data_IF_345817114044
#
_entry.id   IF_345817114044
#
_cell.length_a   1.000
_cell.length_b   1.000
_cell.length_c   1.000
_cell.angle_alpha   90.00
_cell.angle_beta   90.00
_cell.angle_gamma   90.00
#
_symmetry.space_group_name_H-M   'P 1'
#
loop_
_entity.id
_entity.type
_entity.pdbx_description
1 polymer ?
#
# COMPACT_ATOMS: atom_id res chain seq x y z
N UNK A 1 27.57 6.56 21.27
CA UNK A 1 28.96 6.74 19.95
C UNK A 1 28.78 5.38 19.31
N UNK A 2 28.84 4.26 19.85
CA UNK A 2 29.06 2.93 18.96
C UNK A 2 28.07 2.30 18.32
N UNK A 3 26.62 2.74 18.39
CA UNK A 3 25.44 1.65 18.17
C UNK A 3 25.02 2.84 16.86
N UNK A 4 25.36 3.83 17.07
CA UNK A 4 25.23 4.97 15.97
C UNK A 4 25.66 3.97 14.66
N UNK A 5 26.94 4.15 14.80
CA UNK A 5 28.17 3.80 13.49
C UNK A 5 27.48 2.12 12.87
N UNK A 6 27.25 1.21 14.18
CA UNK A 6 26.39 0.04 12.82
C UNK A 6 25.18 0.28 12.78
N UNK A 7 24.36 0.92 12.79
CA UNK A 7 23.07 0.97 12.11
C UNK A 7 23.20 2.15 11.01
N UNK A 8 23.99 2.85 10.88
CA UNK A 8 24.24 3.58 9.87
C UNK A 8 24.28 3.02 8.37
N UNK A 9 25.01 2.17 8.02
CA UNK A 9 24.31 1.41 6.96
C UNK A 9 23.87 1.14 6.42
N UNK A 10 23.16 -0.04 7.32
CA UNK A 10 21.32 -0.24 7.20
C UNK A 10 20.38 0.98 6.96
N UNK A 11 20.81 2.35 7.49
CA UNK A 11 19.89 3.34 7.74
C UNK A 11 19.80 4.06 5.42
N UNK A 12 20.97 3.98 5.66
CA UNK A 12 21.26 4.58 4.50
C UNK A 12 20.76 3.53 3.22
N UNK A 13 20.94 2.38 3.23
CA UNK A 13 20.84 1.54 2.84
C UNK A 13 18.98 1.59 2.32
N UNK A 14 18.33 1.55 3.69
CA UNK A 14 16.86 1.83 3.44
C UNK A 14 16.46 3.38 2.94
N UNK A 15 17.36 4.36 3.40
CA UNK A 15 16.86 5.55 2.82
C UNK A 15 16.99 5.55 0.89
N UNK A 16 18.38 4.81 0.99
CA UNK A 16 18.67 4.92 -0.72
C UNK A 16 16.94 4.22 -1.62
N UNK A 17 16.76 2.69 -0.51
CA UNK A 17 15.35 1.98 -1.26
C UNK A 17 14.25 2.66 -1.33
N UNK A 18 14.20 3.73 0.03
CA UNK A 18 12.51 4.43 0.01
C UNK A 18 12.71 5.32 -0.75
N UNK A 19 13.89 6.37 -1.63
CA UNK A 19 14.02 7.24 -2.55
C UNK A 19 13.87 6.41 -3.83
N UNK A 20 14.17 5.17 -4.25
CA UNK A 20 13.87 4.27 -5.26
C UNK A 20 12.74 4.26 -5.65
N UNK A 21 11.83 3.55 -4.78
CA UNK A 21 10.20 3.71 -4.31
C UNK A 21 9.73 4.78 -4.28
N UNK A 22 9.54 5.68 -4.04
CA UNK A 22 9.42 7.00 -4.25
C UNK A 22 9.34 8.02 -5.93
N UNK A 23 10.65 7.70 -6.36
CA UNK A 23 10.79 7.95 -7.69
C UNK A 23 9.59 6.92 -8.66
N UNK A 24 9.77 5.54 -8.06
CA UNK A 24 9.11 4.69 -8.84
C UNK A 24 7.27 4.98 -8.76
N UNK A 25 7.24 5.39 -7.53
CA UNK A 25 5.80 6.12 -7.63
C UNK A 25 4.92 7.14 -8.28
N UNK A 26 5.66 8.16 -7.88
CA UNK A 26 5.78 9.26 -8.69
C UNK A 26 5.77 9.21 -9.94
N UNK A 27 6.85 8.43 -10.58
CA UNK A 27 6.55 8.14 -12.39
C UNK A 27 5.48 7.46 -12.63
N UNK A 28 4.99 6.63 -12.25
CA UNK A 28 3.98 5.50 -12.29
C UNK A 28 2.63 6.58 -11.96
N UNK A 29 2.38 7.43 -11.06
CA UNK A 29 0.97 8.22 -10.76
C UNK A 29 1.25 9.43 -12.11
N UNK A 30 2.26 9.61 -12.40
CA UNK A 30 2.46 10.84 -13.35
C UNK A 30 1.62 10.09 -14.76
N UNK A 31 2.23 8.84 -14.96
CA UNK A 31 2.27 8.39 -16.20
C UNK A 31 0.60 8.08 -16.12
N UNK A 32 0.29 7.27 -15.11
CA UNK A 32 -1.98 6.96 -15.06
C UNK A 32 -2.25 8.15 -15.34
N UNK A 33 -1.97 9.25 -14.19
CA UNK A 33 -2.46 10.90 -14.38
C UNK A 33 -2.84 11.14 -15.89
N UNK A 34 -1.55 11.33 -16.65
CA UNK A 34 -1.19 11.59 -17.99
C UNK A 34 -2.12 11.10 -18.51
N UNK A 35 -2.28 9.49 -18.59
CA UNK A 35 -3.19 8.99 -19.93
C UNK A 35 -4.67 9.15 -19.63
N UNK A 36 -4.78 9.22 -18.28
CA UNK A 36 -6.45 9.04 -17.56
C UNK A 36 -7.00 10.09 -18.00
N UNK A 37 -5.99 11.47 -17.25
CA UNK A 37 -6.90 13.03 -17.42
C UNK A 37 -6.80 13.26 -18.86
N UNK A 38 -5.42 13.35 -19.57
CA UNK A 38 -5.07 13.78 -20.88
C UNK A 38 -5.76 12.97 -22.18
N UNK A 39 -5.33 11.91 -21.67
CA UNK A 39 -5.54 11.20 -23.16
C UNK A 39 -6.77 10.66 -23.16
N UNK A 40 -7.73 10.26 -22.09
CA UNK A 40 -8.98 10.07 -21.32
C UNK A 40 -8.85 8.26 -21.88
N UNK A 41 -8.21 7.26 -21.49
CA UNK A 41 -8.05 6.19 -21.75
C UNK A 41 -8.79 5.44 -20.58
N UNK A 42 -9.89 4.73 -20.82
CA UNK A 42 -10.67 3.99 -19.78
C UNK A 42 -9.99 2.72 -19.69
N UNK A 43 -9.83 2.32 -17.75
CA UNK A 43 -9.49 1.39 -17.46
C UNK A 43 -9.39 1.44 -15.95
N UNK A 44 -8.76 0.09 -15.08
CA UNK A 44 -8.86 0.61 -13.49
C UNK A 44 -7.74 1.29 -12.77
N UNK A 45 -7.38 2.57 -13.52
CA UNK A 45 -6.63 3.59 -13.03
C UNK A 45 -7.12 4.03 -11.98
N UNK A 46 -8.21 4.25 -11.59
CA UNK A 46 -9.14 4.86 -10.32
C UNK A 46 -8.06 4.51 -9.20
N UNK A 47 -8.10 2.59 -8.58
CA UNK A 47 -7.23 2.44 -7.81
C UNK A 47 -5.93 2.51 -7.68
N UNK A 48 -5.40 2.67 -9.27
CA UNK A 48 -3.87 3.10 -9.25
C UNK A 48 -3.76 4.15 -8.40
N UNK A 49 -4.06 5.15 -8.99
CA UNK A 49 -4.05 6.27 -8.74
C UNK A 49 -4.24 6.87 -7.09
N UNK A 50 -5.02 6.15 -6.24
CA UNK A 50 -5.29 6.28 -4.90
C UNK A 50 -4.41 5.55 -4.28
N UNK A 51 -3.98 4.10 -4.70
CA UNK A 51 -3.12 3.52 -4.03
C UNK A 51 -1.33 3.80 -4.38
N UNK A 52 -1.09 4.34 -5.31
CA UNK A 52 0.15 5.39 -5.59
C UNK A 52 0.60 6.56 -5.43
N UNK A 53 -1.31 7.30 -5.08
CA UNK A 53 -0.79 8.64 -4.26
C UNK A 53 -0.36 8.55 -2.86
N UNK A 54 -1.07 7.64 -2.16
CA UNK A 54 -1.08 7.13 -0.72
C UNK A 54 0.33 6.49 -0.55
N UNK A 55 1.00 6.10 -1.80
CA UNK A 55 2.20 5.49 -1.30
C UNK A 55 3.31 6.47 -1.37
N UNK A 56 2.77 7.60 -2.19
CA UNK A 56 3.92 8.62 -2.39
C UNK A 56 3.74 9.33 -0.79
N UNK A 57 2.96 9.69 -0.68
CA UNK A 57 2.35 10.62 0.82
C UNK A 57 3.33 9.65 2.30
N UNK A 58 2.74 8.45 2.13
CA UNK A 58 3.63 7.25 3.01
C UNK A 58 5.06 7.29 3.11
N UNK A 59 5.77 7.31 1.97
CA UNK A 59 7.07 7.33 2.01
C UNK A 59 7.58 8.47 2.29
N UNK A 60 7.17 10.06 1.88
CA UNK A 60 7.38 11.19 2.49
C UNK A 60 7.06 11.01 4.05
N UNK A 61 6.31 10.56 4.35
CA UNK A 61 6.56 10.76 5.69
C UNK A 61 7.45 9.73 6.30
N UNK A 62 7.62 8.50 6.25
CA UNK A 62 8.43 7.38 5.98
C UNK A 62 9.84 8.15 6.71
N UNK A 63 10.23 9.18 5.34
CA UNK A 63 11.44 9.75 5.69
C UNK A 63 11.63 11.24 6.89
N UNK A 64 10.26 11.68 6.80
CA UNK A 64 10.25 12.70 8.22
C UNK A 64 10.68 11.40 9.37
N UNK A 65 10.17 10.47 9.75
CA UNK A 65 10.08 9.23 10.57
C UNK A 65 11.49 9.14 10.72
N UNK A 66 12.43 8.45 9.79
CA UNK A 66 13.70 7.84 10.22
C UNK A 66 14.69 8.78 9.63
N UNK A 67 14.40 10.12 9.16
CA UNK A 67 15.30 10.90 8.72
C UNK A 67 15.68 12.04 10.03
N UNK A 68 14.83 12.33 11.12
CA UNK A 68 14.40 13.20 11.90
C UNK A 68 14.99 12.47 12.83
N UNK A 69 15.56 11.32 13.25
CA UNK A 69 16.06 11.26 14.30
C UNK A 69 17.58 11.80 14.37
N UNK A 70 18.32 11.31 12.96
CA UNK A 70 20.01 11.43 13.03
C UNK A 70 19.91 12.77 12.42
N UNK A 71 18.88 13.63 11.70
CA UNK A 71 19.09 15.34 11.41
C UNK A 71 18.92 15.96 13.07
N UNK A 72 18.03 15.83 14.00
CA UNK A 72 17.94 16.57 15.23
C UNK A 72 18.59 16.21 16.02
N UNK A 73 19.49 15.48 15.96
CA UNK A 73 20.62 14.88 17.22
C UNK A 73 22.20 15.72 16.26
N UNK A 74 22.23 15.78 14.62
CA UNK A 74 22.98 16.77 14.64
C UNK A 74 23.01 17.99 14.50
N UNK A 75 22.02 18.43 14.56
CA UNK A 75 21.40 19.62 14.86
C UNK A 75 21.72 20.23 16.52
N UNK A 76 22.05 19.20 17.39
CA UNK A 76 21.80 19.11 18.38
C UNK A 76 20.07 19.80 18.78
N UNK A 77 19.39 19.93 18.75
CA UNK A 77 18.03 20.15 19.22
C UNK A 77 17.02 19.52 19.97
N UNK A 78 17.65 17.80 20.06
CA UNK A 78 17.04 16.91 20.60
C UNK A 78 16.12 16.30 19.98
N UNK A 79 15.69 14.64 19.96
CA UNK A 79 14.89 14.14 19.44
C UNK A 79 13.07 14.24 19.96
N UNK A 80 12.97 14.33 21.14
CA UNK A 80 11.56 14.97 21.37
C UNK A 80 11.15 15.85 21.50
N UNK A 81 12.27 17.13 21.37
CA UNK A 81 11.65 18.63 20.62
C UNK A 81 11.19 18.37 19.39
N UNK A 82 11.57 18.05 18.63
CA UNK A 82 11.34 17.41 16.89
C UNK A 82 9.79 16.55 16.76
N UNK A 83 9.97 15.44 17.85
CA UNK A 83 8.59 14.80 18.14
C UNK A 83 7.48 15.28 18.66
N UNK A 84 7.44 16.34 19.61
CA UNK A 84 6.27 17.36 20.06
C UNK A 84 5.78 18.56 18.75
N UNK A 85 6.77 18.88 18.27
CA UNK A 85 6.45 19.73 17.19
C UNK A 85 5.42 19.48 15.94
N UNK A 86 6.48 17.73 14.99
CA UNK A 86 6.26 17.83 14.37
C UNK A 86 5.36 16.16 13.71
N UNK A 87 5.79 15.35 15.14
CA UNK A 87 5.71 14.30 14.87
C UNK A 87 4.46 13.77 15.12
N UNK A 88 3.18 14.20 15.74
CA UNK A 88 1.97 13.83 15.85
C UNK A 88 1.42 13.90 14.27
N UNK A 89 1.33 14.90 13.23
CA UNK A 89 1.04 15.49 12.25
C UNK A 89 1.24 14.31 11.18
N UNK A 90 2.99 13.90 11.02
CA UNK A 90 3.78 12.95 10.30
C UNK A 90 3.43 11.86 10.81
N UNK A 91 2.76 11.33 11.97
CA UNK A 91 2.03 10.01 12.19
C UNK A 91 0.92 10.31 12.04
N UNK A 92 -0.23 11.57 11.96
CA UNK A 92 -1.37 11.25 11.49
C UNK A 92 -1.50 11.15 9.62
N UNK A 93 -0.59 11.81 9.28
CA UNK A 93 -0.64 11.02 7.90
C UNK A 93 0.17 10.37 7.35
N UNK A 94 1.05 9.32 8.01
CA UNK A 94 1.32 8.23 7.69
C UNK A 94 0.38 7.05 8.06
N UNK A 95 -0.49 7.42 9.03
CA UNK A 95 -1.60 6.21 9.37
C UNK A 95 -2.68 6.48 8.24
N UNK A 96 -2.83 7.78 8.01
CA UNK A 96 -4.04 7.69 6.93
C UNK A 96 -3.59 7.31 5.60
N UNK A 97 -2.05 7.17 5.13
CA UNK A 97 -1.64 6.76 4.14
C UNK A 97 -1.58 5.14 3.90
N UNK A 98 -1.56 4.57 5.06
CA UNK A 98 -1.47 3.19 5.33
C UNK A 98 -2.68 2.56 5.62
N UNK A 99 -3.61 3.11 6.15
CA UNK A 99 -5.09 2.50 6.16
C UNK A 99 -5.65 2.82 5.37
N UNK A 100 -5.75 4.04 4.25
CA UNK A 100 -6.72 4.02 3.32
C UNK A 100 -6.63 3.15 2.40
N UNK A 101 -5.04 2.36 1.98
CA UNK A 101 -5.12 1.56 0.85
C UNK A 101 -5.77 0.13 1.72
N UNK A 102 -5.80 -0.49 2.79
CA UNK A 102 -6.13 -1.38 3.42
C UNK A 102 -7.95 -1.25 3.09
N UNK A 103 -8.72 -0.31 3.39
CA UNK A 103 -9.94 -0.16 3.16
C UNK A 103 -10.38 -0.47 2.05
N UNK A 104 -9.39 0.28 0.97
CA UNK A 104 -9.52 0.31 -0.62
C UNK A 104 -9.36 -1.51 -1.41
N UNK A 105 -8.33 -2.26 -0.57
CA UNK A 105 -8.17 -3.61 -1.22
C UNK A 105 -9.92 -3.72 -0.63
N UNK A 106 -10.21 -3.84 0.32
CA UNK A 106 -11.61 -4.89 0.67
C UNK A 106 -12.41 -3.86 -0.26
N UNK A 107 -12.88 -2.87 -0.54
CA UNK A 107 -13.29 -2.94 -1.51
C UNK A 107 -13.27 -3.03 -2.85
N UNK A 108 -11.42 -2.92 -3.25
CA UNK A 108 -11.62 -4.09 -4.78
C UNK A 108 -11.74 -5.18 -4.56
N UNK A 109 -11.69 -6.08 -3.46
CA UNK A 109 -12.17 -7.68 -3.43
C UNK A 109 -13.57 -7.53 -3.22
N UNK A 110 -14.42 -6.53 -3.02
CA UNK A 110 -15.82 -6.77 -2.82
C UNK A 110 -16.71 -6.53 -4.49
N UNK A 111 -15.44 -5.64 -5.20
CA UNK A 111 -15.62 -4.77 -6.57
C UNK A 111 -15.78 -6.60 -7.89
N UNK A 112 -14.84 -7.20 -7.36
CA UNK A 112 -14.59 -8.23 -7.88
C UNK A 112 -15.40 -9.53 -7.79
N UNK A 113 -15.68 -9.44 -6.58
CA UNK A 113 -16.57 -10.66 -5.95
C UNK A 113 -18.18 -10.22 -7.08
N UNK A 114 -18.52 -8.91 -6.88
CA UNK A 114 -19.72 -8.12 -7.70
C UNK A 114 -19.45 -8.55 -9.34
N UNK A 115 -18.87 -8.06 -9.45
CA UNK A 115 -18.41 -8.54 -11.15
C UNK A 115 -18.42 -10.03 -11.56
N UNK A 116 -18.45 -10.84 -10.70
CA UNK A 116 -17.98 -12.54 -10.71
C UNK A 116 -19.69 -13.22 -10.71
N UNK A 117 -20.54 -12.54 -9.49
CA UNK A 117 -21.79 -13.27 -9.22
C UNK A 117 -22.83 -12.45 -10.07
N UNK A 118 -22.73 -11.13 -9.82
CA UNK A 118 -24.46 -10.80 -10.88
C UNK A 118 -22.70 -9.84 -12.32
N UNK A 119 -22.70 -9.92 -13.35
CA UNK A 119 -22.06 -9.06 -14.30
C UNK A 119 -22.55 -7.94 -14.90
N UNK A 120 -24.14 -7.98 -14.84
CA UNK A 120 -25.23 -7.07 -15.49
C UNK A 120 -25.21 -6.05 -14.31
N UNK A 121 -25.35 -6.09 -13.05
CA UNK A 121 -25.57 -5.67 -12.22
C UNK A 121 -24.28 -4.42 -11.53
N UNK A 122 -23.26 -5.75 -11.59
CA UNK A 122 -21.94 -5.04 -11.10
C UNK A 122 -21.34 -3.83 -12.13
N UNK A 123 -21.69 -3.72 -13.50
CA UNK A 123 -21.41 -2.93 -14.45
C UNK A 123 -22.19 -1.37 -14.24
N UNK A 124 -23.29 -1.76 -13.31
CA UNK A 124 -24.38 -0.31 -13.01
C UNK A 124 -23.69 0.27 -11.82
N UNK A 125 -23.39 -0.65 -10.38
CA UNK A 125 -23.24 -0.67 -9.77
C UNK A 125 -21.75 -0.04 -9.26
N UNK A 126 -20.80 -0.82 -10.00
CA UNK A 126 -18.83 -0.47 -10.07
C UNK A 126 -18.91 0.68 -11.50
N UNK A 127 -19.56 1.90 -11.88
CA UNK A 127 -19.43 2.71 -12.29
C UNK A 127 -17.98 3.23 -12.52
N UNK A 128 -17.37 3.64 -13.19
CA UNK A 128 -15.87 4.12 -13.12
C UNK A 128 -16.36 5.69 -12.16
N UNK A 129 -17.43 6.60 -12.51
CA UNK A 129 -17.47 7.72 -11.16
C UNK A 129 -18.02 7.19 -9.86
N UNK A 130 -18.75 6.49 -9.99
CA UNK A 130 -19.02 5.79 -8.56
C UNK A 130 -18.18 5.10 -7.88
N UNK A 131 -16.73 4.48 -8.44
CA UNK A 131 -15.82 3.80 -7.68
C UNK A 131 -14.70 5.50 -7.16
N UNK A 132 -14.88 6.00 -7.52
CA UNK A 132 -14.08 7.40 -7.35
C UNK A 132 -15.08 8.05 -6.28
N UNK A 133 -16.08 8.11 -6.27
CA UNK A 133 -16.83 8.85 -5.26
C UNK A 133 -16.69 7.63 -3.59
N UNK A 134 -16.98 6.16 -4.03
CA UNK A 134 -16.96 5.18 -3.30
C UNK A 134 -15.05 5.28 -2.24
N UNK A 135 -14.70 5.42 -3.17
CA UNK A 135 -13.05 6.00 -2.27
C UNK A 135 -13.00 7.07 -2.06
N UNK A 136 -12.92 8.29 -2.54
CA UNK A 136 -13.19 9.32 -1.84
C UNK A 136 -14.02 9.34 -0.48
N UNK A 137 -15.62 8.53 -0.27
CA UNK A 137 -16.08 8.31 0.79
C UNK A 137 -14.94 7.58 1.91
N UNK A 138 -14.76 6.69 1.27
CA UNK A 138 -13.45 5.59 2.67
C UNK A 138 -12.69 6.40 3.31
N UNK A 139 -11.98 7.46 2.32
CA UNK A 139 -10.53 8.32 2.35
C UNK A 139 -11.42 9.33 3.61
N UNK A 140 -12.56 9.64 3.28
CA UNK A 140 -13.33 10.84 4.24
C UNK A 140 -13.51 10.43 5.42
N UNK A 141 -14.35 9.27 5.49
CA UNK A 141 -14.33 8.27 6.37
C UNK A 141 -13.42 8.10 7.27
N UNK A 142 -12.20 7.15 6.77
CA UNK A 142 -10.95 7.10 7.64
C UNK A 142 -10.29 9.00 8.08
N UNK A 143 -10.24 9.75 7.35
CA UNK A 143 -9.81 10.77 7.95
C UNK A 143 -10.23 11.57 8.95
N UNK A 144 -11.96 11.50 9.33
CA UNK A 144 -13.07 11.81 10.71
C UNK A 144 -11.90 11.06 11.13
N UNK A 145 -11.98 9.62 11.25
CA UNK A 145 -11.53 8.59 12.10
C UNK A 145 -10.16 8.99 12.59
N UNK A 146 -9.50 9.39 12.05
CA UNK A 146 -7.99 9.73 12.38
C UNK A 146 -7.95 11.02 13.39
N UNK A 147 -8.66 11.92 12.77
CA UNK A 147 -8.97 13.36 13.36
C UNK A 147 -9.81 13.51 14.61
N UNK A 148 -10.64 12.63 14.53
CA UNK A 148 -11.06 12.16 16.14
C UNK A 148 -9.96 12.24 17.19
N UNK A 149 -8.89 11.16 17.13
CA UNK A 149 -8.24 11.17 18.28
C UNK A 149 -7.35 12.32 18.27
N UNK A 150 -6.98 13.04 17.20
CA UNK A 150 -5.69 13.40 17.14
C UNK A 150 -6.17 15.15 17.48
N UNK A 151 -7.33 15.38 17.44
CA UNK A 151 -8.11 16.73 18.04
C UNK A 151 -8.78 16.26 19.58
N UNK A 152 -8.60 14.99 20.26
CA UNK A 152 -8.77 14.50 21.81
C UNK A 152 -7.39 14.59 22.52
N UNK A 153 -7.40 14.57 23.72
CA UNK A 153 -6.06 14.64 24.36
C UNK A 153 -5.67 13.01 24.33
N UNK A 154 -5.67 12.11 23.44
CA UNK A 154 -5.15 10.45 22.51
C UNK A 154 -4.90 10.66 21.61
N UNK A 155 -4.00 12.25 21.08
CA UNK A 155 -3.23 11.85 19.80
C UNK A 155 -2.29 10.49 19.70
N UNK A 156 -1.49 9.98 18.83
CA UNK A 156 -0.96 8.91 18.23
C UNK A 156 0.17 10.08 17.85
N UNK A 157 1.87 9.45 18.35
CA UNK A 157 3.17 10.39 18.14
C UNK A 157 3.62 8.95 17.95
N UNK A 158 4.30 8.58 17.09
CA UNK A 158 5.63 7.95 17.13
C UNK A 158 6.96 7.82 17.28
N UNK A 159 7.56 7.01 18.10
CA UNK A 159 8.60 7.23 18.61
C UNK A 159 9.34 6.40 18.25
N UNK A 160 10.50 6.77 17.52
CA UNK A 160 11.62 5.78 16.58
C UNK A 160 12.09 5.45 17.51
N UNK A 161 12.60 5.71 18.56
CA UNK A 161 13.43 4.96 20.00
C UNK A 161 12.98 3.35 20.06
N UNK A 162 11.97 3.62 20.72
CA UNK A 162 10.73 2.32 21.05
C UNK A 162 10.22 1.67 19.80
N UNK A 163 10.32 2.13 18.50
CA UNK A 163 9.80 1.79 17.23
C UNK A 163 8.01 1.67 17.52
N UNK A 164 7.54 2.18 17.82
CA UNK A 164 6.05 2.30 18.62
C UNK A 164 5.18 3.14 18.08
N UNK A 165 3.96 3.29 17.71
CA UNK A 165 3.23 3.97 17.61
C UNK A 165 2.42 4.02 19.45
N UNK A 166 2.77 5.41 20.15
CA UNK A 166 2.19 5.43 21.40
C UNK A 166 1.23 6.57 21.34
N UNK A 167 0.46 6.43 21.85
CA UNK A 167 -0.58 7.11 22.40
C UNK A 167 -0.62 7.98 23.62
N UNK A 168 -0.59 9.20 23.36
CA UNK A 168 -1.03 10.41 24.65
C UNK A 168 -1.41 10.03 26.05
N UNK A 169 -2.68 9.17 25.64
CA UNK A 169 -3.44 8.87 26.52
C UNK A 169 -3.53 7.67 27.02
N UNK A 170 -3.97 6.84 28.06
CA UNK A 170 -3.89 5.26 28.47
C UNK A 170 -4.32 4.53 27.60
N UNK A 171 -3.94 3.08 27.36
CA UNK A 171 -4.38 2.59 26.62
C UNK A 171 -5.65 2.15 26.70
N UNK A 172 -6.82 1.99 26.38
CA UNK A 172 -8.02 1.67 26.01
C UNK A 172 -9.58 2.98 26.87
N UNK A 173 -8.88 4.44 27.10
CA UNK A 173 -9.43 5.68 27.58
C UNK A 173 -10.07 6.00 26.41
N UNK A 174 -10.15 5.79 25.20
CA UNK A 174 -10.34 6.31 24.23
C UNK A 174 -11.05 5.05 23.39
N UNK A 175 -12.48 5.05 22.93
CA UNK A 175 -13.11 4.13 22.38
C UNK A 175 -12.88 3.38 20.95
N UNK A 176 -12.60 5.05 20.28
CA UNK A 176 -11.77 4.60 18.81
C UNK A 176 -10.38 4.26 18.61
N UNK A 177 -9.78 4.26 19.50
CA UNK A 177 -8.16 4.41 19.39
C UNK A 177 -8.35 2.56 19.78
N UNK A 178 -8.73 2.23 20.69
CA UNK A 178 -9.23 0.75 21.39
C UNK A 178 -9.96 0.59 19.87
N UNK A 179 -11.06 0.12 19.75
CA UNK A 179 -11.48 -0.09 18.53
C UNK A 179 -10.04 -0.57 17.54
N UNK A 180 -9.53 0.90 17.00
CA UNK A 180 -8.58 0.89 16.08
C UNK A 180 -7.39 -0.51 16.34
N UNK A 181 -6.78 0.02 17.70
CA UNK A 181 -6.28 -1.35 18.30
C UNK A 181 -6.67 -2.30 17.99
N UNK A 182 -7.65 -3.33 18.26
CA UNK A 182 -8.15 -4.41 18.44
C UNK A 182 -8.49 -4.88 17.27
N UNK A 183 -9.45 -4.40 16.20
CA UNK A 183 -10.15 -4.47 15.23
C UNK A 183 -9.36 -4.51 13.68
N UNK A 184 -8.54 -3.27 13.41
CA UNK A 184 -8.20 -3.10 12.41
C UNK A 184 -7.42 -4.15 11.87
N UNK A 185 -6.31 -4.60 12.72
CA UNK A 185 -5.33 -5.46 12.01
C UNK A 185 -5.88 -6.95 11.45
N UNK A 186 -7.58 -7.26 11.58
CA UNK A 186 -8.20 -8.23 11.57
C UNK A 186 -8.20 -7.56 10.15
N UNK A 187 -8.40 -6.68 9.59
CA UNK A 187 -9.11 -6.17 8.01
C UNK A 187 -8.44 -7.01 6.89
N UNK A 188 -6.97 -7.20 6.99
CA UNK A 188 -6.16 -8.07 5.84
C UNK A 188 -6.96 -9.19 5.91
N UNK A 189 -6.57 -10.00 6.84
CA UNK A 189 -7.17 -11.00 6.98
C UNK A 189 -8.61 -11.19 6.74
N UNK A 190 -9.06 -10.91 6.81
CA UNK A 190 -10.68 -10.90 6.51
C UNK A 190 -10.59 -10.35 4.63
N UNK A 191 -9.84 -9.82 4.24
CA UNK A 191 -9.86 -9.47 2.90
C UNK A 191 -8.96 -10.83 2.33
N UNK A 192 -7.99 -11.36 2.72
CA UNK A 192 -7.26 -12.77 2.28
C UNK A 192 -8.97 -13.81 1.87
N UNK A 193 -9.75 -13.78 3.35
CA UNK A 193 -10.43 -15.08 3.73
C UNK A 193 -11.36 -14.52 2.38
N UNK A 194 -11.90 -13.55 2.21
CA UNK A 194 -13.17 -13.51 1.18
C UNK A 194 -12.33 -13.54 -0.17
N UNK A 195 -11.01 -13.59 -0.22
CA UNK A 195 -10.34 -13.26 -1.69
C UNK A 195 -10.35 -14.83 -1.79
N UNK A 196 -9.62 -15.77 -1.01
CA UNK A 196 -9.97 -17.10 -0.97
C UNK A 196 -10.67 -17.70 -1.60
N UNK A 197 -11.97 -17.39 -0.96
CA UNK A 197 -13.43 -18.00 -0.93
C UNK A 197 -13.76 -17.61 -2.66
N UNK A 198 -13.61 -16.68 -3.23
CA UNK A 198 -13.35 -16.34 -4.03
C UNK A 198 -13.31 -16.69 -5.23
N UNK A 199 -11.59 -17.29 -5.13
CA UNK A 199 -11.00 -18.31 -5.88
C UNK A 199 -11.53 -19.51 -5.89
N UNK A 200 -12.08 -20.46 -4.85
CA UNK A 200 -12.39 -21.56 -4.90
C UNK A 200 -13.87 -21.28 -5.46
N UNK A 201 -14.30 -20.86 -4.99
CA UNK A 201 -15.60 -20.96 -5.77
C UNK A 201 -15.64 -20.53 -7.71
N UNK A 202 -14.95 -19.86 -7.96
CA UNK A 202 -14.40 -19.36 -9.79
C UNK A 202 -14.05 -20.71 -9.84
N UNK A 203 -13.12 -21.38 -8.91
CA UNK A 203 -12.84 -22.90 -9.56
C UNK A 203 -13.78 -23.94 -9.72
N UNK A 204 -14.08 -23.69 -9.21
CA UNK A 204 -15.80 -24.74 -8.88
C UNK A 204 -16.43 -24.48 -10.51
N UNK A 205 -16.81 -23.10 -10.65
CA UNK A 205 -17.72 -22.48 -12.19
C UNK A 205 -17.19 -22.42 -13.00
N UNK A 206 -15.64 -22.60 -12.84
CA UNK A 206 -15.32 -22.95 -14.50
C UNK A 206 -14.99 -24.28 -15.12
N UNK A 207 -15.00 -25.20 -14.23
CA UNK A 207 -15.13 -26.54 -14.70
C UNK A 207 -16.39 -26.79 -14.78
N UNK A 208 -17.33 -25.99 -14.74
CA UNK A 208 -18.62 -26.39 -15.37
C UNK A 208 -19.07 -24.96 -16.51
N UNK A 209 -18.11 -24.27 -17.27
CA UNK A 209 -18.28 -24.34 -18.92
C UNK A 209 -18.10 -22.83 -18.87
N UNK A 210 -17.69 -22.28 -19.99
CA UNK A 210 -18.10 -21.14 -21.06
C UNK A 210 -16.45 -20.02 -21.47
N UNK A 211 -16.54 -19.98 -22.84
CA UNK A 211 -15.81 -19.83 -23.33
C UNK A 211 -16.07 -18.16 -23.44
N UNK A 212 -14.84 -17.68 -22.40
CA UNK A 212 -14.74 -16.15 -22.11
C UNK A 212 -13.53 -15.67 -23.05
N UNK A 213 -13.98 -14.58 -24.02
CA UNK A 213 -13.32 -14.05 -24.89
C UNK A 213 -11.68 -13.84 -24.60
N UNK A 214 -10.31 -14.81 -24.91
CA UNK A 214 -9.02 -14.43 -23.98
C UNK A 214 -8.44 -13.46 -23.55
N UNK A 215 -9.18 -12.38 -24.13
CA UNK A 215 -8.70 -11.18 -23.84
C UNK A 215 -9.22 -10.42 -22.46
N UNK A 216 -10.30 -10.55 -22.33
CA UNK A 216 -11.45 -10.23 -21.12
C UNK A 216 -10.61 -11.37 -19.67
N UNK A 217 -10.42 -12.44 -19.92
CA UNK A 217 -10.20 -13.41 -19.28
C UNK A 217 -9.23 -13.01 -18.63
N UNK A 218 -8.31 -12.76 -19.46
CA UNK A 218 -6.12 -12.53 -18.85
C UNK A 218 -6.96 -11.04 -18.13
N UNK A 219 -7.45 -10.06 -18.32
CA UNK A 219 -7.34 -8.46 -18.03
C UNK A 219 -8.12 -8.98 -16.49
N UNK A 220 -8.90 -9.77 -16.01
CA UNK A 220 -9.65 -9.90 -15.30
C UNK A 220 -8.59 -10.90 -14.38
N UNK A 221 -8.14 -12.01 -14.77
CA UNK A 221 -6.94 -12.41 -13.86
C UNK A 221 -5.64 -11.66 -13.46
N UNK A 222 -5.28 -10.79 -14.29
CA UNK A 222 -4.32 -9.97 -13.71
C UNK A 222 -4.59 -9.04 -13.17
N UNK A 223 -5.76 -8.50 -12.83
CA UNK A 223 -6.91 -7.67 -11.94
C UNK A 223 -6.88 -8.50 -10.42
N UNK A 224 -7.23 -9.64 -10.58
CA UNK A 224 -7.11 -10.55 -9.39
C UNK A 224 -6.37 -11.20 -8.83
N UNK A 225 -4.85 -11.29 -9.62
CA UNK A 225 -3.85 -11.36 -9.23
C UNK A 225 -3.18 -10.06 -8.62
N UNK A 226 -3.46 -8.74 -8.81
CA UNK A 226 -2.52 -7.80 -8.25
C UNK A 226 -3.32 -7.55 -6.81
N UNK A 227 -4.77 -7.68 -6.51
CA UNK A 227 -5.75 -7.76 -5.49
C UNK A 227 -5.12 -8.95 -4.25
N UNK A 228 -4.89 -10.15 -4.73
CA UNK A 228 -3.97 -11.07 -3.99
C UNK A 228 -3.43 -10.93 -3.68
N UNK A 229 -2.64 -10.45 -4.29
CA UNK A 229 -1.21 -9.68 -3.79
C UNK A 229 -0.98 -8.72 -2.61
N UNK A 230 -1.53 -7.55 -3.07
CA UNK A 230 -1.76 -6.57 -2.52
C UNK A 230 -2.51 -6.79 -0.60
N UNK A 231 -3.34 -7.67 -0.85
CA UNK A 231 -3.78 -8.17 0.78
C UNK A 231 -3.02 -9.21 1.51
N UNK A 232 -2.69 -10.30 0.47
CA UNK A 232 -1.68 -11.48 1.19
C UNK A 232 -0.50 -10.47 1.62
N UNK A 233 0.18 -9.24 1.12
CA UNK A 233 1.23 -8.29 1.06
C UNK A 233 0.94 -7.89 2.62
N UNK A 234 -0.45 -7.11 2.69
CA UNK A 234 -0.78 -6.50 4.08
C UNK A 234 -1.07 -7.62 4.87
N UNK A 235 -1.82 -8.18 5.15
CA UNK A 235 -1.77 -9.36 6.27
C UNK A 235 -0.59 -9.85 6.70
N UNK A 236 0.49 -9.96 5.61
CA UNK A 236 2.25 -10.50 6.02
C UNK A 236 2.37 -9.31 6.92
N UNK A 237 2.93 -8.05 6.78
CA UNK A 237 2.75 -6.77 7.60
C UNK A 237 1.91 -6.81 8.78
N UNK A 238 0.61 -7.15 9.01
CA UNK A 238 0.16 -6.63 9.92
C UNK A 238 0.44 -8.11 11.17
N UNK A 239 1.08 -9.81 10.87
CA UNK A 239 0.76 -10.68 10.81
C UNK A 239 2.17 -10.37 12.04
N UNK A 240 3.62 -9.39 11.13
CA UNK A 240 4.49 -9.07 12.49
C UNK A 240 4.64 -8.24 13.09
N UNK A 241 3.15 -6.55 13.19
CA UNK A 241 2.75 -6.07 13.99
C UNK A 241 2.10 -6.72 15.14
N UNK A 242 1.53 -7.96 14.90
CA UNK A 242 0.79 -8.76 15.70
C UNK A 242 1.78 -9.73 16.76
N UNK A 243 2.73 -9.90 16.21
CA UNK A 243 3.55 -10.72 17.15
C UNK A 243 4.31 -9.67 17.83
N UNK A 244 4.79 -8.53 17.24
CA UNK A 244 5.13 -7.58 18.42
C UNK A 244 4.49 -6.83 19.35
N UNK A 245 3.13 -6.87 19.83
CA UNK A 245 1.99 -6.72 20.12
C UNK A 245 1.56 -7.62 21.60
N UNK A 246 1.43 -9.16 20.93
CA UNK A 246 1.57 -10.58 22.13
C UNK A 246 2.63 -10.36 22.83
N UNK A 247 3.61 -10.00 22.04
CA UNK A 247 5.10 -10.17 23.23
C UNK A 247 6.17 -8.98 23.08
N UNK A 248 5.40 -8.19 23.80
CA UNK A 248 5.99 -6.45 23.89
C UNK A 248 7.13 -6.51 25.07
N UNK A 249 7.50 -7.43 25.86
CA UNK A 249 8.54 -7.48 26.94
C UNK A 249 9.68 -8.01 26.30
N UNK A 250 9.05 -9.69 25.87
CA UNK A 250 10.14 -10.10 24.85
C UNK A 250 11.05 -9.62 24.00
N UNK A 251 10.25 -8.31 22.77
CA UNK A 251 11.26 -7.49 21.98
C UNK A 251 11.72 -6.79 22.88
N UNK A 252 11.48 -5.76 23.87
CA UNK A 252 11.95 -4.67 24.17
C UNK A 252 13.15 -5.39 24.99
N UNK A 253 13.50 -6.71 25.22
CA UNK A 253 14.68 -7.59 25.66
C UNK A 253 15.74 -7.86 24.07
N UNK A 254 15.04 -7.23 23.52
CA UNK A 254 16.76 -7.31 22.52
C UNK A 254 17.20 -6.12 22.59
N UNK A 255 18.64 -6.39 21.60
CA UNK A 255 19.11 -5.39 21.45
C UNK A 255 18.45 -4.11 20.48
N UNK A 256 18.99 -2.58 20.93
CA UNK A 256 18.29 -1.58 19.82
C UNK A 256 18.26 -1.49 18.52
N UNK A 257 19.61 -2.24 18.29
CA UNK A 257 19.68 -2.61 16.92
C UNK A 257 18.70 -3.67 16.31
N UNK A 258 18.40 -4.88 16.78
CA UNK A 258 17.18 -5.81 16.12
C UNK A 258 15.89 -5.27 16.23
N UNK A 259 15.77 -3.99 17.38
CA UNK A 259 14.48 -3.09 17.26
C UNK A 259 14.28 -2.29 16.12
N UNK A 260 15.46 -1.91 15.50
CA UNK A 260 15.30 -0.64 15.01
C UNK A 260 15.39 -1.46 13.51
N UNK A 261 16.00 -2.83 13.62
CA UNK A 261 15.85 -3.66 12.03
C UNK A 261 14.29 -4.20 11.62
N UNK A 262 14.06 -4.35 12.54
CA UNK A 262 12.61 -4.99 12.62
C UNK A 262 11.34 -3.85 12.50
N UNK A 263 11.63 -2.79 12.86
CA UNK A 263 11.29 -1.51 12.26
C UNK A 263 11.21 -1.33 11.35
N UNK A 264 12.73 -1.06 10.72
CA UNK A 264 13.13 -0.85 8.72
C UNK A 264 12.36 -1.74 8.59
N UNK A 265 12.24 -3.13 8.75
CA UNK A 265 11.41 -3.69 7.85
C UNK A 265 9.88 -3.59 7.62
N UNK A 266 9.44 -3.33 8.91
CA UNK A 266 8.26 -2.90 8.72
C UNK A 266 7.57 -2.04 7.43
N UNK A 267 8.33 -0.59 7.81
CA UNK A 267 8.24 0.55 6.58
C UNK A 267 8.33 0.30 5.42
N UNK A 268 9.54 -0.31 5.27
CA UNK A 268 9.86 -1.47 4.21
C UNK A 268 8.80 -2.11 3.20
N UNK A 269 8.36 -2.61 3.94
CA UNK A 269 7.06 -3.32 3.83
C UNK A 269 5.64 -2.73 2.92
N UNK A 270 6.11 -1.72 3.87
CA UNK A 270 4.44 -0.71 3.42
C UNK A 270 5.46 0.36 1.78
N UNK A 271 6.39 0.31 1.89
CA UNK A 271 6.86 1.64 1.27
C UNK A 271 6.82 0.23 -0.23
N UNK A 272 7.16 -0.69 -0.04
CA UNK A 272 7.66 -1.18 -1.09
C UNK A 272 6.58 -2.23 -1.90
N UNK A 273 5.28 -2.08 -0.80
CA UNK A 273 4.06 -2.49 -1.45
C UNK A 273 3.81 -2.27 -3.44
N UNK A 274 3.82 -1.24 -3.79
CA UNK A 274 3.49 -0.47 -5.42
C UNK A 274 4.58 -1.11 -5.89
N UNK A 275 5.56 -0.97 -5.40
CA UNK A 275 6.45 -1.70 -6.59
C UNK A 275 6.31 -2.87 -6.79
N UNK A 276 6.21 -3.73 -5.44
CA UNK A 276 5.97 -5.23 -5.96
C UNK A 276 4.61 -5.79 -6.82
N UNK A 277 3.25 -4.72 -5.96
CA UNK A 277 2.16 -5.02 -7.41
C UNK A 277 2.08 -4.51 -8.29
N UNK A 278 2.37 -3.84 -8.52
CA UNK A 278 2.57 -2.88 -10.32
C UNK A 278 3.99 -2.90 -11.19
N UNK A 279 4.76 -3.51 -10.52
CA UNK A 279 6.00 -3.48 -11.16
C UNK A 279 6.25 -4.87 -11.55
N UNK A 280 6.42 -5.72 -10.02
CA UNK A 280 7.18 -7.27 -10.68
C UNK A 280 5.45 -7.89 -10.39
N UNK A 281 4.66 -7.66 -10.13
CA UNK A 281 3.45 -8.99 -10.11
C UNK A 281 2.77 -8.05 -11.40
N UNK A 282 2.67 -7.09 -11.88
CA UNK A 282 1.76 -6.89 -13.01
C UNK A 282 2.18 -6.19 -14.51
N UNK A 283 2.11 -7.47 -15.28
CA UNK A 283 3.19 -6.90 -16.31
C UNK A 283 2.90 -5.91 -17.22
N UNK A 284 1.40 -5.49 -17.37
CA UNK A 284 0.87 -4.04 -17.82
C UNK A 284 1.05 -2.96 -17.28
N UNK A 285 1.28 -2.67 -16.49
CA UNK A 285 1.75 -1.56 -15.42
C UNK A 285 3.47 -1.47 -15.09
N UNK A 286 3.80 -2.31 -15.51
CA UNK A 286 5.27 -2.61 -16.26
C UNK A 286 5.69 -1.86 -17.10
N UNK A 287 4.95 -2.65 -18.58
CA UNK A 287 5.13 -1.72 -19.46
C UNK A 287 5.08 -0.52 -19.53
N UNK A 288 3.56 -0.16 -18.88
CA UNK A 288 3.21 0.96 -19.09
C UNK A 288 4.80 2.34 -18.14
N UNK A 289 4.63 1.58 -17.48
CA UNK A 289 6.29 2.31 -16.36
C UNK A 289 7.54 2.52 -17.24
N UNK A 290 7.87 1.21 -18.06
CA UNK A 290 9.55 1.39 -18.77
C UNK A 290 8.69 2.12 -19.82
N UNK A 291 7.70 2.13 -20.40
CA UNK A 291 7.63 2.64 -21.58
C UNK A 291 7.73 4.67 -21.27
N UNK A 292 7.37 4.77 -20.04
CA UNK A 292 7.24 6.10 -19.68
C UNK A 292 8.51 6.48 -19.30
N UNK A 293 9.68 5.99 -19.09
CA UNK A 293 10.91 6.21 -19.11
C UNK A 293 12.03 5.46 -20.44
N UNK A 294 11.13 5.46 -21.63
CA UNK A 294 12.03 5.49 -22.49
C UNK A 294 12.28 4.06 -22.86
N UNK A 295 12.33 3.32 -22.42
CA UNK A 295 12.75 1.97 -22.01
C UNK A 295 11.80 1.00 -23.30
N UNK A 296 11.95 1.18 -24.90
CA UNK A 296 11.49 0.57 -25.66
C UNK A 296 12.42 -1.00 -25.85
N UNK A 297 11.22 -1.82 -25.75
CA UNK A 297 11.45 -3.10 -25.76
C UNK A 297 12.19 -3.19 -26.77
N UNK A 298 13.42 -3.40 -27.65
CA UNK A 298 13.78 -3.92 -28.46
C UNK A 298 13.04 -5.20 -28.67
N UNK A 299 13.48 -6.06 -29.48
CA UNK A 299 12.49 -6.86 -30.38
C UNK A 299 11.60 -7.89 -29.85
N UNK A 300 10.69 -8.13 -30.08
CA UNK A 300 10.27 -9.57 -30.35
C UNK A 300 9.72 -9.54 -31.78
N UNK A 301 10.37 -9.69 -32.75
CA UNK A 301 10.59 -10.87 -33.28
C UNK A 301 8.94 -11.62 -33.98
N UNK A 302 9.36 -12.04 -35.62
CA UNK A 302 8.84 -13.13 -36.15
C UNK A 302 7.02 -13.16 -36.66
N UNK A 303 7.11 -12.49 -37.72
CA UNK A 303 5.64 -13.04 -38.33
C UNK A 303 6.35 -12.01 -40.09
N UNK A 304 6.60 -13.44 -40.95
CA UNK A 304 7.41 -12.90 -41.84
C UNK A 304 6.15 -12.73 -42.78
N UNK A 305 5.86 -11.54 -43.42
CA UNK A 305 4.85 -11.29 -44.38
C UNK A 305 5.28 -12.37 -45.57
N UNK A 306 3.95 -13.40 -45.81
CA UNK A 306 4.49 -14.61 -46.75
C UNK A 306 3.66 -13.37 -48.26
N UNK A 307 4.73 -13.26 -48.62
CA UNK A 307 4.66 -12.60 -49.85
C UNK A 307 3.89 -13.48 -50.82
N UNK A 308 2.18 -12.87 -51.23
CA UNK A 308 1.53 -13.69 -51.96
C UNK A 308 2.00 -12.99 -53.45
N UNK A 309 2.90 -13.84 -54.05
CA UNK A 309 3.36 -13.91 -55.57
C UNK A 309 2.56 -14.42 -56.28
N UNK A 310 1.27 -13.28 -56.71
CA UNK A 310 0.23 -13.89 -58.01
C UNK A 310 0.53 -13.59 -59.47
N UNK A 311 0.97 -14.98 -59.96
CA UNK A 311 1.47 -14.82 -61.22
C UNK A 311 -0.18 -15.11 -62.01
#
# INVERSE_FOLDING_TARGET
MSVLWSLLPSQTLFLITILFFLLYDGTLLSTVVHKRFFKKEKGPFAYIVYMTSCGLISKVSILFMVVAWPIVEFLNIGYEVYRQAVGELVTLIFTFSYLFPMFLSLLMTIHRIVIFVTPMKAARVFSEPKLLIYSSLIAIVILVWLLIPFYSDCTMNFKALTSRLESACDPGRHPITLFQNMYLIYVPFGSVALMVIYLVIRRFSNKNGSDTTNHQAKRETAMIRQVSFIVIYLSVYELIYLHLRWFPEHFESFPIEIQSMSYMLRLFAIASLNFMVYFVVTKSTRRLFLNAIGWKESNKVGVQAVSASVT
#
